data_IF_592864985592
#
_entry.id   IF_592864985592
#
_cell.length_a   1.000
_cell.length_b   1.000
_cell.length_c   1.000
_cell.angle_alpha   90.00
_cell.angle_beta   90.00
_cell.angle_gamma   90.00
#
_symmetry.space_group_name_H-M   'P 1'
#
loop_
_entity.id
_entity.type
_entity.pdbx_description
1 polymer ?
#
# COMPACT_ATOMS: atom_id res chain seq x y z
N UNK A 1 0.05 86.16 28.56
CA UNK A 1 -0.38 86.17 27.03
C UNK A 1 -1.12 84.91 26.62
N UNK A 2 -2.50 84.71 25.88
CA UNK A 2 -2.14 83.80 24.62
C UNK A 2 -2.33 82.26 24.58
N UNK A 3 -3.58 81.71 24.83
CA UNK A 3 -4.32 81.59 24.04
C UNK A 3 -6.19 80.55 24.42
N UNK A 4 -7.25 80.65 24.13
CA UNK A 4 -8.53 79.76 23.56
C UNK A 4 -8.59 79.01 24.75
N UNK A 5 -9.89 78.46 25.28
CA UNK A 5 -11.09 78.64 24.47
C UNK A 5 -11.60 77.80 23.77
N UNK A 6 -12.58 77.18 23.62
CA UNK A 6 -13.59 77.94 23.83
C UNK A 6 -15.07 76.49 23.32
N UNK A 7 -16.23 76.04 23.61
CA UNK A 7 -17.29 76.15 24.88
C UNK A 7 -18.09 75.41 24.94
N UNK A 8 -18.70 75.19 26.33
CA UNK A 8 -20.63 75.08 26.29
C UNK A 8 -21.34 75.69 25.72
N UNK A 9 -22.35 75.49 25.77
CA UNK A 9 -24.05 75.82 25.98
C UNK A 9 -24.98 75.80 25.47
N UNK A 10 -26.33 75.14 25.56
CA UNK A 10 -27.64 75.24 25.37
C UNK A 10 -27.93 75.77 24.01
N UNK A 11 -28.44 74.90 23.39
CA UNK A 11 -30.06 73.81 23.43
C UNK A 11 -31.56 74.78 23.40
N UNK A 12 -32.40 74.31 22.55
CA UNK A 12 -33.81 75.12 22.72
C UNK A 12 -34.47 73.70 21.65
N UNK A 13 -35.24 72.96 21.63
CA UNK A 13 -36.82 73.29 21.93
C UNK A 13 -37.62 72.43 22.19
N UNK A 14 -39.04 72.63 23.23
CA UNK A 14 -39.74 71.43 23.49
C UNK A 14 -40.94 70.97 22.97
N UNK A 15 -41.64 70.06 22.76
CA UNK A 15 -42.24 69.24 22.79
C UNK A 15 -42.85 67.75 22.59
N UNK A 16 -43.59 66.95 23.42
CA UNK A 16 -44.74 67.98 24.27
C UNK A 16 -44.90 66.42 25.31
N UNK A 17 -45.68 66.06 26.36
CA UNK A 17 -45.42 65.53 27.34
C UNK A 17 -47.26 64.72 27.78
N UNK A 18 -46.90 63.66 28.38
CA UNK A 18 -48.22 62.64 29.19
C UNK A 18 -49.11 61.41 28.03
N UNK A 19 -48.92 60.16 28.35
CA UNK A 19 -49.37 59.55 29.73
C UNK A 19 -48.48 58.15 29.39
N UNK A 20 -48.32 57.77 30.51
CA UNK A 20 -47.89 57.76 31.96
C UNK A 20 -48.90 56.17 32.18
N UNK A 21 -48.73 55.12 33.21
CA UNK A 21 -48.86 54.42 33.80
C UNK A 21 -48.66 52.80 32.82
N UNK A 22 -48.11 51.76 34.11
CA UNK A 22 -47.45 50.40 33.97
C UNK A 22 -48.62 49.51 33.50
N UNK A 23 -48.07 48.44 32.57
CA UNK A 23 -48.21 47.28 32.86
C UNK A 23 -47.13 45.87 33.20
N UNK A 24 -46.97 45.22 33.67
CA UNK A 24 -46.09 44.11 34.19
C UNK A 24 -45.12 43.08 33.11
N UNK A 25 -44.02 43.14 33.37
CA UNK A 25 -43.18 41.83 33.38
C UNK A 25 -44.23 40.92 32.55
N UNK A 26 -43.60 40.40 31.38
CA UNK A 26 -42.75 38.80 31.22
C UNK A 26 -42.28 38.74 29.84
N UNK A 27 -41.59 39.77 28.82
CA UNK A 27 -41.05 39.09 28.11
C UNK A 27 -39.85 38.48 28.54
N UNK A 28 -40.45 37.41 28.39
CA UNK A 28 -38.92 36.25 28.64
C UNK A 28 -38.18 36.77 26.78
N UNK A 29 -37.14 37.07 26.81
CA UNK A 29 -36.19 37.16 25.89
C UNK A 29 -36.02 36.01 25.12
N UNK A 30 -36.90 35.43 24.05
CA UNK A 30 -36.48 34.51 23.29
C UNK A 30 -35.17 34.68 22.56
N UNK A 31 -34.08 35.01 23.14
CA UNK A 31 -32.86 35.34 22.39
C UNK A 31 -32.71 33.52 21.87
N UNK A 32 -33.22 33.20 20.63
CA UNK A 32 -32.69 31.93 19.92
C UNK A 32 -30.95 31.98 20.64
N UNK A 33 -31.16 30.66 21.42
CA UNK A 33 -29.58 29.75 21.93
C UNK A 33 -29.26 29.69 20.41
N UNK A 34 -28.53 30.46 19.62
CA UNK A 34 -27.88 30.01 18.63
C UNK A 34 -26.30 28.97 19.44
N UNK A 35 -26.93 27.80 19.21
CA UNK A 35 -26.50 26.87 19.59
C UNK A 35 -25.27 26.89 18.63
N UNK A 36 -24.09 27.17 19.19
CA UNK A 36 -23.09 27.83 18.88
C UNK A 36 -22.00 26.46 18.38
N UNK A 37 -21.93 25.63 17.56
CA UNK A 37 -21.57 24.54 17.34
C UNK A 37 -20.42 24.45 17.57
N UNK A 38 -19.57 23.18 17.91
CA UNK A 38 -18.51 23.03 18.61
C UNK A 38 -17.83 22.99 17.53
N UNK A 39 -17.53 23.91 16.70
CA UNK A 39 -16.57 23.77 15.72
C UNK A 39 -15.35 23.57 15.31
N UNK A 40 -15.23 21.93 15.42
CA UNK A 40 -14.38 20.62 15.73
C UNK A 40 -13.43 21.48 14.57
N UNK A 41 -11.89 20.72 14.70
CA UNK A 41 -11.13 21.30 13.66
C UNK A 41 -11.03 20.76 12.21
N UNK A 42 -11.81 21.52 11.32
CA UNK A 42 -11.97 21.06 10.05
C UNK A 42 -10.74 20.50 9.20
N UNK A 43 -11.10 19.38 8.87
CA UNK A 43 -10.16 17.89 8.76
C UNK A 43 -9.73 18.10 7.01
N UNK A 44 -10.71 18.99 6.23
CA UNK A 44 -10.51 18.87 4.99
C UNK A 44 -11.70 19.85 4.74
N UNK A 45 -12.16 20.17 3.75
CA UNK A 45 -13.15 20.90 2.47
C UNK A 45 -13.64 20.56 1.38
N UNK A 46 -14.91 20.25 1.29
CA UNK A 46 -15.18 19.77 -0.12
C UNK A 46 -15.15 21.19 -1.14
N UNK A 47 -14.87 20.80 -2.64
CA UNK A 47 -14.11 22.05 -3.02
C UNK A 47 -15.58 22.56 -4.49
N UNK A 48 -15.52 20.89 -5.16
CA UNK A 48 -16.83 21.26 -6.09
C UNK A 48 -17.68 19.87 -5.71
N UNK A 49 -19.35 19.84 -6.60
CA UNK A 49 -20.04 19.43 -6.53
C UNK A 49 -20.17 19.48 -8.33
N UNK A 50 -20.47 18.13 -8.91
CA UNK A 50 -21.81 18.79 -10.10
C UNK A 50 -22.84 17.47 -9.64
N UNK A 51 -23.66 17.93 -9.86
CA UNK A 51 -25.04 17.36 -8.66
C UNK A 51 -25.01 18.16 -7.88
N UNK A 52 -25.27 16.74 -6.85
CA UNK A 52 -25.22 17.76 -4.62
C UNK A 52 -24.19 16.50 -4.47
N UNK A 53 -23.32 17.12 -3.56
CA UNK A 53 -22.89 16.31 -2.82
C UNK A 53 -23.74 16.52 -1.14
N UNK A 54 -23.99 15.53 -0.50
CA UNK A 54 -24.82 15.44 0.92
C UNK A 54 -23.57 15.71 1.84
N UNK A 55 -23.04 15.97 2.87
CA UNK A 55 -22.39 15.78 4.09
C UNK A 55 -23.09 15.78 5.42
N UNK A 56 -23.37 14.32 5.62
CA UNK A 56 -24.22 14.05 7.34
C UNK A 56 -22.91 14.47 8.19
N UNK A 57 -23.45 15.67 9.03
CA UNK A 57 -22.36 15.46 10.55
C UNK A 57 -22.78 14.45 11.22
N UNK A 58 -21.49 14.44 12.33
CA UNK A 58 -21.78 13.75 13.25
C UNK A 58 -22.95 13.68 14.84
N UNK A 59 -23.33 15.02 14.45
CA UNK A 59 -24.77 14.70 15.16
C UNK A 59 -25.96 14.72 14.52
N UNK A 60 -26.07 14.10 13.20
CA UNK A 60 -26.96 14.04 12.09
C UNK A 60 -27.78 14.78 11.33
N UNK A 61 -26.96 15.96 11.27
CA UNK A 61 -27.50 17.22 10.17
C UNK A 61 -26.63 17.40 8.90
N UNK A 62 -27.88 17.07 8.29
CA UNK A 62 -27.10 17.42 6.83
C UNK A 62 -27.07 18.57 6.33
N UNK A 63 -25.87 18.85 5.33
CA UNK A 63 -25.19 19.99 4.80
C UNK A 63 -24.91 19.72 3.24
N UNK A 64 -25.60 20.43 2.03
CA UNK A 64 -25.21 20.12 0.97
C UNK A 64 -24.62 21.63 0.12
N UNK A 65 -23.50 20.81 -0.81
CA UNK A 65 -22.91 21.68 -1.55
C UNK A 65 -23.10 21.07 -2.91
N UNK A 66 -23.02 22.41 -4.10
CA UNK A 66 -23.49 22.06 -5.24
C UNK A 66 -22.50 23.15 -6.37
N UNK A 67 -22.40 22.82 -7.20
CA UNK A 67 -21.56 23.57 -8.01
C UNK A 67 -19.71 24.12 -7.46
N UNK A 68 -18.99 25.13 -7.11
CA UNK A 68 -17.56 25.47 -6.63
C UNK A 68 -18.29 25.90 -5.29
N UNK A 69 -16.94 25.52 -4.18
CA UNK A 69 -17.43 26.09 -2.96
C UNK A 69 -16.54 25.93 -1.71
N UNK A 70 -16.58 25.99 -0.41
CA UNK A 70 -15.66 25.57 0.40
C UNK A 70 -16.27 24.98 1.39
N UNK A 71 -16.97 23.87 1.53
CA UNK A 71 -17.87 23.28 2.73
C UNK A 71 -16.78 23.17 3.77
N UNK A 72 -16.37 23.21 5.35
CA UNK A 72 -15.60 22.57 5.78
C UNK A 72 -16.13 21.32 6.01
N UNK A 73 -15.22 19.78 5.83
CA UNK A 73 -15.65 18.85 6.47
C UNK A 73 -14.86 18.69 8.14
N UNK A 74 -15.55 17.47 8.82
CA UNK A 74 -15.38 17.33 10.18
C UNK A 74 -14.94 15.65 10.08
N UNK A 75 -14.40 15.60 11.65
CA UNK A 75 -14.53 13.97 12.07
C UNK A 75 -15.43 13.98 12.29
N UNK A 76 -15.94 12.51 12.16
CA UNK A 76 -17.03 11.71 12.45
C UNK A 76 -18.13 11.65 10.86
N UNK A 77 -17.98 13.10 10.13
CA UNK A 77 -18.78 13.26 8.85
C UNK A 77 -19.12 11.57 7.98
N UNK A 78 -20.48 11.70 7.15
CA UNK A 78 -20.42 10.71 6.70
C UNK A 78 -20.69 11.38 4.92
N UNK A 79 -19.56 11.56 4.01
CA UNK A 79 -20.14 12.36 2.81
C UNK A 79 -20.16 11.07 1.48
N UNK A 80 -21.48 11.69 1.29
CA UNK A 80 -22.25 11.24 -0.12
C UNK A 80 -22.86 11.62 -1.22
N UNK A 81 -22.77 11.04 -2.73
CA UNK A 81 -23.33 11.44 -3.85
C UNK A 81 -23.74 10.23 -4.06
N UNK A 82 -25.46 10.85 -4.75
CA UNK A 82 -25.98 10.11 -5.64
C UNK A 82 -25.92 9.77 -6.99
N UNK A 83 -26.58 8.86 -7.43
CA UNK A 83 -26.37 8.30 -8.96
C UNK A 83 -26.11 9.16 -9.96
N UNK A 84 -26.55 10.53 -9.88
CA UNK A 84 -26.08 11.78 -10.73
C UNK A 84 -24.50 13.00 -10.77
N UNK A 85 -23.95 12.20 -9.63
CA UNK A 85 -23.31 13.36 -8.65
C UNK A 85 -22.31 12.75 -8.47
N UNK A 86 -21.22 13.75 -8.91
CA UNK A 86 -19.96 13.87 -8.54
C UNK A 86 -18.96 14.93 -7.59
N UNK A 87 -18.17 14.32 -6.94
CA UNK A 87 -17.68 16.06 -5.65
C UNK A 87 -16.06 15.62 -6.12
N UNK A 88 -15.96 16.81 -5.52
CA UNK A 88 -13.69 17.05 -5.45
C UNK A 88 -13.66 17.67 -3.98
N UNK A 89 -13.12 16.65 -3.03
CA UNK A 89 -12.78 17.56 -1.80
C UNK A 89 -11.21 17.12 -1.76
N UNK A 90 -10.61 18.36 -0.49
CA UNK A 90 -9.07 18.13 0.07
C UNK A 90 -9.38 18.13 1.05
N UNK A 91 -8.27 17.32 1.82
CA UNK A 91 -8.06 16.95 3.01
C UNK A 91 -6.91 17.15 3.02
N UNK A 92 -6.54 17.81 4.77
CA UNK A 92 -5.00 18.75 5.03
C UNK A 92 -4.65 19.64 3.46
N UNK A 93 -3.54 19.88 3.65
CA UNK A 93 -2.82 20.47 2.25
C UNK A 93 -2.91 19.60 0.89
N UNK A 94 -2.73 18.45 0.82
CA UNK A 94 -1.86 17.80 0.66
C UNK A 94 -2.56 15.80 -0.02
N UNK A 95 -4.18 15.86 0.51
CA UNK A 95 -4.95 14.83 -0.04
C UNK A 95 -6.18 15.48 -0.96
N UNK A 96 -6.33 15.13 -2.12
CA UNK A 96 -7.26 14.93 -2.82
C UNK A 96 -8.06 13.90 -3.24
N UNK A 97 -9.21 14.05 -2.69
CA UNK A 97 -10.28 12.96 -2.92
C UNK A 97 -11.72 13.21 -3.79
N UNK A 98 -11.60 12.52 -5.09
CA UNK A 98 -12.64 12.14 -6.11
C UNK A 98 -13.56 11.54 -5.36
N UNK A 99 -15.23 11.62 -5.90
CA UNK A 99 -15.60 10.45 -5.69
C UNK A 99 -16.84 10.62 -7.12
N UNK A 100 -16.89 9.20 -7.16
CA UNK A 100 -17.83 8.84 -8.20
C UNK A 100 -19.42 9.17 -7.52
N UNK A 101 -20.29 8.55 -9.19
CA UNK A 101 -21.69 8.57 -8.31
C UNK A 101 -21.74 7.38 -7.17
N UNK A 102 -23.34 7.41 -6.91
CA UNK A 102 -23.34 6.45 -5.94
C UNK A 102 -22.40 6.21 -4.76
N UNK A 103 -21.74 6.89 -4.10
CA UNK A 103 -20.61 6.95 -3.12
C UNK A 103 -20.95 7.38 -1.75
N UNK A 104 -20.61 6.77 -0.83
CA UNK A 104 -20.81 7.33 0.48
C UNK A 104 -19.65 6.44 1.38
N UNK A 105 -19.34 7.26 2.19
CA UNK A 105 -18.27 7.14 3.20
C UNK A 105 -17.83 8.25 4.31
N UNK A 106 -17.31 7.44 5.42
CA UNK A 106 -17.40 8.62 6.58
C UNK A 106 -15.85 8.74 6.51
N UNK A 107 -16.09 9.86 7.43
CA UNK A 107 -13.89 10.37 7.62
C UNK A 107 -14.03 10.27 9.36
N UNK A 108 -12.94 8.99 9.23
CA UNK A 108 -12.30 8.98 10.71
C UNK A 108 -11.09 9.09 11.17
N UNK A 109 -10.51 9.01 11.95
CA UNK A 109 -9.24 9.39 12.36
C UNK A 109 -8.30 8.36 13.57
N UNK A 110 -7.39 7.84 14.04
CA UNK A 110 -6.96 7.08 14.30
C UNK A 110 -5.38 7.60 15.01
N UNK A 111 -5.03 7.45 16.37
CA UNK A 111 -4.35 8.24 16.83
C UNK A 111 -2.92 6.99 17.59
N UNK A 112 -1.87 7.02 16.93
CA UNK A 112 -0.30 6.23 17.02
C UNK A 112 0.36 6.61 17.96
N UNK A 113 0.77 6.11 18.83
CA UNK A 113 2.18 7.02 19.65
C UNK A 113 3.46 6.84 18.55
N UNK A 114 3.59 6.22 17.78
CA UNK A 114 4.79 6.28 16.94
C UNK A 114 4.74 7.08 15.19
N UNK A 115 2.99 6.84 14.62
CA UNK A 115 3.08 7.50 13.53
C UNK A 115 2.42 8.84 13.66
N UNK A 116 1.57 9.44 15.21
CA UNK A 116 1.06 10.80 14.96
C UNK A 116 -0.58 10.38 14.44
N UNK A 117 -1.43 10.86 13.90
CA UNK A 117 -2.70 10.66 13.00
C UNK A 117 -2.63 10.57 11.92
N UNK A 118 -3.46 9.26 12.24
CA UNK A 118 -3.92 8.72 10.81
C UNK A 118 -5.16 8.84 10.35
N UNK A 119 -5.26 9.42 8.86
CA UNK A 119 -6.30 9.92 8.69
C UNK A 119 -7.35 8.59 8.12
N UNK A 120 -8.67 8.01 7.73
CA UNK A 120 -9.30 7.21 7.81
C UNK A 120 -10.37 7.33 6.71
N UNK A 121 -10.49 6.38 5.66
CA UNK A 121 -11.59 7.16 4.47
C UNK A 121 -12.59 5.86 4.56
N UNK A 122 -13.87 5.77 5.50
CA UNK A 122 -14.60 4.44 5.62
C UNK A 122 -15.37 4.38 4.57
N UNK A 123 -14.77 4.11 3.49
CA UNK A 123 -15.79 3.63 2.12
C UNK A 123 -16.76 2.56 2.18
N UNK A 124 -17.83 2.63 2.41
CA UNK A 124 -19.10 1.89 2.55
C UNK A 124 -19.35 1.13 1.09
N UNK A 125 -19.82 2.03 0.20
CA UNK A 125 -20.00 1.61 -1.22
C UNK A 125 -19.80 2.87 -2.07
N UNK A 126 -19.73 2.42 -3.07
CA UNK A 126 -19.30 3.17 -5.00
C UNK A 126 -17.53 3.44 -4.75
N UNK A 127 -17.41 4.67 -5.19
CA UNK A 127 -15.51 4.52 -6.00
C UNK A 127 -14.83 5.92 -5.74
N UNK A 128 -14.06 6.06 -4.85
CA UNK A 128 -13.29 7.31 -4.85
C UNK A 128 -11.93 7.32 -5.62
N UNK A 129 -11.86 8.02 -6.33
CA UNK A 129 -10.53 8.11 -7.00
C UNK A 129 -9.69 9.30 -5.46
N UNK A 130 -8.47 8.76 -5.44
CA UNK A 130 -7.26 9.32 -4.49
C UNK A 130 -5.91 10.07 -4.69
N UNK A 131 -5.73 10.83 -4.89
CA UNK A 131 -4.20 11.70 -4.67
C UNK A 131 -3.66 12.18 -3.36
N UNK A 132 -2.56 11.61 -3.06
CA UNK A 132 -1.48 12.24 -2.33
C UNK A 132 -0.08 12.91 -2.57
N UNK A 133 0.47 14.04 -1.44
CA UNK A 133 1.85 14.36 -2.05
C UNK A 133 2.32 13.59 -0.88
N UNK A 134 3.96 13.05 -1.17
CA UNK A 134 4.75 12.56 -0.54
C UNK A 134 4.96 13.22 0.99
N UNK A 135 4.40 12.77 2.02
CA UNK A 135 4.47 13.25 3.17
C UNK A 135 4.88 12.22 4.27
N UNK A 136 4.74 12.84 5.40
CA UNK A 136 4.92 11.85 6.54
C UNK A 136 3.46 11.50 7.67
N UNK A 137 2.61 12.06 7.54
CA UNK A 137 1.16 12.04 7.22
C UNK A 137 0.66 10.69 6.83
N UNK A 138 0.10 9.53 7.35
CA UNK A 138 -0.86 8.31 6.89
C UNK A 138 -2.00 8.73 6.59
N UNK A 139 -2.60 8.19 5.35
CA UNK A 139 -4.04 8.38 4.91
C UNK A 139 -4.27 6.98 4.87
N UNK A 140 -5.27 6.05 5.26
CA UNK A 140 -5.94 4.91 5.24
C UNK A 140 -7.01 4.82 4.54
N UNK A 141 -7.52 4.13 3.47
CA UNK A 141 -9.32 3.77 3.22
C UNK A 141 -9.77 2.35 3.27
N UNK A 142 -10.61 2.03 4.34
CA UNK A 142 -10.54 1.26 5.28
C UNK A 142 -12.36 1.05 3.88
N UNK A 143 -12.32 -0.42 3.48
CA UNK A 143 -13.19 -1.38 3.10
C UNK A 143 -14.47 -1.64 3.66
N UNK A 144 -15.99 -2.86 3.36
CA UNK A 144 -16.11 -3.67 3.86
C UNK A 144 -15.60 -5.07 4.47
N UNK A 145 -14.08 -5.06 2.76
CA UNK A 145 -13.36 -6.74 3.44
C UNK A 145 -11.79 -6.03 3.01
N UNK A 146 -11.64 -4.89 3.32
CA UNK A 146 -10.43 -4.63 2.87
C UNK A 146 -9.87 -3.05 3.55
N UNK A 147 -8.43 -2.86 4.09
CA UNK A 147 -7.88 -1.51 3.76
C UNK A 147 -6.59 -1.06 2.62
N UNK A 148 -6.84 0.08 2.48
CA UNK A 148 -5.77 0.65 1.36
C UNK A 148 -4.66 1.53 2.60
N UNK A 149 -3.53 1.58 2.46
CA UNK A 149 -2.98 2.56 3.08
C UNK A 149 -1.74 2.84 1.84
N UNK A 150 -2.06 4.02 2.66
CA UNK A 150 -1.78 5.12 1.32
C UNK A 150 -0.31 6.08 1.50
N UNK A 151 0.21 6.35 0.91
CA UNK A 151 1.43 7.23 0.88
C UNK A 151 2.25 7.51 -0.23
N UNK A 152 2.00 8.95 -0.58
CA UNK A 152 2.23 9.27 -2.34
C UNK A 152 1.86 8.83 -2.94
N UNK A 153 0.77 8.84 -3.36
CA UNK A 153 0.43 8.07 -4.79
C UNK A 153 -1.08 8.54 -5.02
N UNK A 154 -0.88 7.86 -6.35
CA UNK A 154 -2.73 8.28 -6.85
C UNK A 154 -2.70 7.14 -7.35
N UNK A 155 -4.74 6.82 -6.93
CA UNK A 155 -5.22 5.44 -7.20
C UNK A 155 -7.00 6.18 -7.23
N UNK A 156 -7.18 4.85 -7.77
CA UNK A 156 -8.80 4.87 -7.48
C UNK A 156 -9.13 3.39 -6.29
N UNK A 157 -10.36 3.44 -5.67
CA UNK A 157 -10.62 2.34 -4.91
C UNK A 157 -12.25 2.64 -4.81
N UNK A 158 -13.02 1.08 -5.08
CA UNK A 158 -14.00 0.74 -5.42
C UNK A 158 -14.57 0.04 -4.39
N UNK A 159 -15.95 0.08 -3.59
CA UNK A 159 -16.56 -0.51 -2.92
C UNK A 159 -17.94 -1.29 -3.23
N UNK A 160 -17.72 -2.12 -4.03
CA UNK A 160 -19.34 -2.86 -4.42
C UNK A 160 -20.08 -3.20 -3.56
N UNK A 161 -21.49 -3.55 -3.73
CA UNK A 161 -22.88 -3.54 -2.85
C UNK A 161 -22.76 -5.33 -2.14
N UNK A 162 -22.14 -5.83 -2.39
CA UNK A 162 -21.95 -7.23 -2.21
C UNK A 162 -20.58 -7.23 -1.26
N UNK A 163 -19.73 -5.96 -1.13
CA UNK A 163 -18.55 -6.03 -0.05
C UNK A 163 -17.29 -5.94 -0.59
N UNK A 164 -17.38 -6.95 -2.18
CA UNK A 164 -15.99 -6.60 -3.43
C UNK A 164 -15.41 -5.38 -3.56
N UNK A 165 -14.43 -5.09 -2.81
CA UNK A 165 -13.31 -3.79 -3.64
C UNK A 165 -12.43 -4.37 -3.99
N UNK A 166 -12.23 -3.00 -5.14
CA UNK A 166 -10.93 -3.40 -6.37
C UNK A 166 -10.46 -2.46 -5.92
N UNK A 167 -8.92 -2.32 -6.03
CA UNK A 167 -7.96 -1.07 -6.04
C UNK A 167 -6.86 -1.10 -7.16
N UNK A 168 -7.54 -0.11 -7.89
CA UNK A 168 -6.62 0.31 -9.31
C UNK A 168 -5.41 1.69 -9.12
N UNK A 169 -3.80 1.51 -8.72
CA UNK A 169 -3.07 2.25 -8.76
C UNK A 169 -2.89 2.93 -10.14
N UNK A 170 -2.78 4.50 -9.83
CA UNK A 170 -2.66 5.40 -11.63
C UNK A 170 -0.70 5.59 -11.42
N UNK A 171 -0.51 5.61 -9.72
CA UNK A 171 0.84 6.51 -9.93
C UNK A 171 1.36 6.12 -8.42
N UNK A 172 2.46 5.50 -8.40
CA UNK A 172 3.28 5.09 -6.78
C UNK A 172 2.93 3.43 -6.23
N UNK A 173 2.49 3.36 -5.20
CA UNK A 173 2.28 2.32 -4.43
C UNK A 173 1.29 2.17 -3.19
N UNK A 174 0.22 1.04 -3.37
CA UNK A 174 -0.39 1.60 -2.29
C UNK A 174 -0.89 -0.23 -1.42
N UNK A 175 -0.58 -0.35 -0.65
CA UNK A 175 -0.63 -1.51 -0.10
C UNK A 175 -1.91 -2.02 0.83
N UNK A 176 -2.86 -2.90 -0.14
CA UNK A 176 -3.96 -3.03 -0.06
C UNK A 176 -4.40 -4.53 0.73
N UNK A 177 -4.80 -4.54 1.51
CA UNK A 177 -5.11 -5.91 2.91
C UNK A 177 -6.32 -6.12 2.78
N UNK A 178 -6.11 -7.49 3.69
CA UNK A 178 -7.67 -8.23 3.80
C UNK A 178 -7.20 -8.84 5.14
N UNK A 179 -8.08 -9.36 6.03
CA UNK A 179 -7.94 -10.40 7.19
C UNK A 179 -6.85 -11.67 7.06
N UNK A 180 -6.91 -11.95 5.26
CA UNK A 180 -5.94 -12.92 5.14
C UNK A 180 -4.61 -12.40 4.24
N UNK A 181 -4.42 -11.25 4.30
CA UNK A 181 -3.11 -10.47 4.02
C UNK A 181 -3.16 -9.63 2.85
N UNK A 182 -2.20 -8.73 2.67
CA UNK A 182 -1.60 -8.08 1.86
C UNK A 182 -1.62 -8.54 0.86
N UNK A 183 -1.37 -7.15 -0.11
CA UNK A 183 -1.01 -7.01 -1.92
C UNK A 183 -0.58 -5.58 -2.09
N UNK A 184 0.62 -5.55 -1.97
CA UNK A 184 1.37 -4.35 -2.67
C UNK A 184 0.65 -3.56 -4.33
N UNK A 185 0.31 -2.94 -4.63
CA UNK A 185 -0.43 -2.70 -5.64
C UNK A 185 0.22 -1.33 -6.50
N UNK A 186 1.11 -1.72 -7.47
CA UNK A 186 1.56 -0.51 -7.72
C UNK A 186 0.90 0.23 -8.88
N UNK A 187 1.71 1.08 -9.51
CA UNK A 187 1.10 2.03 -10.78
C UNK A 187 0.94 0.78 -11.62
N UNK A 188 -0.22 1.37 -12.87
CA UNK A 188 -0.75 0.60 -13.78
C UNK A 188 -1.28 -0.99 -13.74
N UNK A 189 -1.29 -1.29 -11.80
CA UNK A 189 -2.14 -3.02 -11.71
C UNK A 189 -3.44 -2.38 -11.15
N UNK A 190 -4.49 -3.64 -11.17
CA UNK A 190 -5.62 -3.98 -10.55
C UNK A 190 -5.42 -4.41 -9.35
N UNK A 191 -6.30 -4.70 -8.36
CA UNK A 191 -6.25 -5.96 -7.13
C UNK A 191 -8.10 -6.05 -7.13
N UNK A 192 -8.22 -7.27 -6.68
CA UNK A 192 -9.69 -7.33 -5.78
C UNK A 192 -9.50 -7.45 -4.67
N UNK A 193 -10.65 -7.43 -4.20
CA UNK A 193 -10.95 -8.12 -2.36
C UNK A 193 -11.80 -8.28 -1.86
N UNK A 194 -12.32 -10.02 -1.50
CA UNK A 194 -13.68 -10.39 -1.26
C UNK A 194 -13.34 -11.23 0.24
N UNK A 195 -14.85 -10.81 0.62
CA UNK A 195 -14.98 -11.29 1.77
C UNK A 195 -14.52 -13.11 2.26
N UNK A 196 -13.28 -13.43 3.18
CA UNK A 196 -13.05 -14.15 3.82
C UNK A 196 -12.13 -14.67 2.86
N UNK A 197 -11.54 -13.91 1.58
CA UNK A 197 -10.08 -14.01 0.56
C UNK A 197 -9.21 -13.25 0.88
N UNK A 198 -7.71 -13.40 0.78
CA UNK A 198 -7.14 -12.65 0.45
C UNK A 198 -7.18 -11.80 -0.71
N UNK A 199 -7.09 -10.83 -0.55
CA UNK A 199 -6.99 -10.15 -1.71
C UNK A 199 -6.10 -10.99 -2.99
N UNK A 200 -6.58 -10.15 -4.45
CA UNK A 200 -5.78 -11.20 -5.28
C UNK A 200 -4.66 -10.56 -6.19
N UNK A 201 -3.83 -11.13 -6.30
CA UNK A 201 -2.55 -10.93 -6.94
C UNK A 201 -2.42 -9.37 -8.26
N UNK A 202 -1.56 -8.48 -8.02
CA UNK A 202 -1.78 -7.92 -8.67
C UNK A 202 -1.69 -8.19 -10.41
N UNK A 203 -2.82 -6.94 -10.78
CA UNK A 203 -2.77 -7.85 -12.75
C UNK A 203 -2.54 -6.13 -13.40
N UNK A 204 -1.88 -6.27 -14.70
CA UNK A 204 -1.74 -4.96 -15.57
C UNK A 204 -3.25 -4.45 -15.69
N UNK A 205 -3.24 -3.51 -15.58
CA UNK A 205 -4.50 -2.60 -15.50
C UNK A 205 -4.70 -1.38 -16.39
N UNK A 206 -5.24 -1.13 -17.80
CA UNK A 206 -5.61 -0.15 -18.55
C UNK A 206 -5.83 1.18 -17.14
N UNK A 207 -5.36 2.03 -16.94
CA UNK A 207 -5.35 3.53 -16.04
C UNK A 207 -5.77 4.51 -16.55
N UNK A 208 -6.06 4.93 -18.06
CA UNK A 208 -6.32 5.83 -19.23
C UNK A 208 -7.64 6.17 -19.25
N UNK A 209 -8.41 5.19 -18.54
CA UNK A 209 -10.20 5.59 -18.74
C UNK A 209 -10.34 6.68 -17.16
N UNK A 210 -9.35 5.69 -15.92
CA UNK A 210 -9.15 6.46 -14.68
C UNK A 210 -8.88 7.64 -14.43
N UNK A 211 -7.20 7.82 -15.24
CA UNK A 211 -7.18 9.31 -15.66
C UNK A 211 -7.18 10.36 -16.46
N UNK A 212 -8.38 9.90 -17.47
CA UNK A 212 -9.04 10.85 -17.67
C UNK A 212 -10.11 11.28 -17.66
N UNK A 213 -11.04 10.59 -16.70
CA UNK A 213 -12.21 10.95 -15.65
C UNK A 213 -11.62 11.73 -14.76
N UNK A 214 -10.90 11.04 -13.63
CA UNK A 214 -10.02 12.57 -13.13
C UNK A 214 -9.39 13.53 -13.56
N UNK A 215 -8.96 13.99 -14.30
CA UNK A 215 -8.41 14.63 -15.10
C UNK A 215 -10.09 16.39 -15.73
N UNK A 216 -11.12 15.12 -15.78
CA UNK A 216 -12.20 15.88 -16.34
C UNK A 216 -13.19 16.34 -14.68
N UNK A 217 -12.69 15.84 -13.53
CA UNK A 217 -13.24 16.24 -12.33
C UNK A 217 -12.00 17.42 -11.86
N UNK A 218 -10.81 17.68 -12.04
CA UNK A 218 -9.91 18.58 -11.61
C UNK A 218 -10.19 19.56 -12.61
N UNK A 219 -10.46 19.77 -14.09
CA UNK A 219 -10.69 20.68 -15.20
C UNK A 219 -11.96 21.28 -14.45
N UNK A 220 -11.31 22.94 -14.56
CA UNK A 220 -12.93 23.84 -14.20
C UNK A 220 -13.80 23.86 -15.25
N UNK A 221 -13.15 23.95 -16.83
CA UNK A 221 -14.17 24.27 -17.59
C UNK A 221 -15.20 23.49 -18.12
N UNK A 222 -15.11 21.76 -18.42
CA UNK A 222 -15.78 20.89 -18.40
C UNK A 222 -17.49 20.85 -17.98
N UNK A 223 -17.08 22.27 -16.80
CA UNK A 223 -19.45 22.11 -16.80
C UNK A 223 -20.11 22.86 -17.64
N UNK A 224 -20.30 22.87 -18.46
CA UNK A 224 -21.29 23.22 -19.90
C UNK A 224 -20.92 22.09 -21.44
N UNK A 225 -22.30 20.37 -20.68
CA UNK A 225 -22.79 19.76 -21.78
C UNK A 225 -22.74 18.57 -21.25
N UNK A 226 -24.13 18.19 -21.07
CA UNK A 226 -24.76 17.08 -20.25
C UNK A 226 -24.99 15.88 -20.78
N UNK A 227 -25.47 14.58 -21.04
CA UNK A 227 -25.54 13.73 -21.60
C UNK A 227 -24.81 12.86 -21.71
N UNK A 228 -24.29 11.48 -21.32
CA UNK A 228 -24.00 10.69 -22.34
C UNK A 228 -23.15 9.34 -21.38
N UNK A 229 -24.33 8.48 -21.46
CA UNK A 229 -24.08 7.02 -20.94
C UNK A 229 -23.22 6.40 -21.46
N UNK A 230 -22.17 6.37 -20.92
CA UNK A 230 -20.89 5.20 -21.41
C UNK A 230 -20.98 4.00 -20.43
N UNK A 231 -22.00 3.07 -21.25
CA UNK A 231 -21.16 1.65 -20.47
C UNK A 231 -20.28 0.92 -21.25
N UNK A 232 -19.31 0.23 -20.62
CA UNK A 232 -18.79 -0.54 -22.06
C UNK A 232 -18.01 -1.86 -20.83
N UNK A 233 -18.30 -3.16 -21.75
CA UNK A 233 -18.34 -4.38 -20.87
C UNK A 233 -16.02 -4.54 -20.53
N UNK A 234 -16.07 -5.49 -19.66
CA UNK A 234 -15.09 -5.70 -19.14
C UNK A 234 -14.06 -6.77 -19.96
N UNK A 235 -12.66 -6.13 -20.35
CA UNK A 235 -11.86 -7.08 -21.08
C UNK A 235 -11.42 -8.77 -20.75
N UNK A 236 -11.03 -9.56 -21.61
CA UNK A 236 -10.95 -11.06 -21.18
C UNK A 236 -9.24 -11.09 -19.94
N UNK A 237 -9.14 -11.61 -19.10
CA UNK A 237 -7.95 -11.58 -18.60
C UNK A 237 -6.42 -11.76 -19.03
N UNK A 238 -5.75 -10.57 -18.74
CA UNK A 238 -4.21 -11.07 -18.91
C UNK A 238 -2.99 -12.57 -18.82
N UNK A 239 -2.52 -12.99 -19.15
CA UNK A 239 -1.80 -13.81 -18.69
C UNK A 239 -1.04 -13.72 -17.74
N UNK A 240 -0.50 -14.56 -16.69
CA UNK A 240 -0.02 -14.33 -15.46
C UNK A 240 1.64 -14.06 -15.79
N UNK A 241 2.17 -13.13 -14.95
CA UNK A 241 3.26 -12.54 -15.10
C UNK A 241 3.99 -12.92 -13.64
N UNK A 242 5.44 -13.33 -13.67
CA UNK A 242 6.43 -13.34 -12.50
C UNK A 242 6.00 -12.14 -11.37
N UNK A 243 6.09 -12.16 -10.25
CA UNK A 243 6.94 -10.86 -9.67
C UNK A 243 8.26 -10.43 -9.80
N UNK A 244 8.91 -9.36 -9.73
CA UNK A 244 10.06 -8.35 -9.46
C UNK A 244 10.86 -8.81 -8.29
N UNK A 245 12.14 -9.27 -8.44
CA UNK A 245 13.13 -8.90 -7.60
C UNK A 245 14.40 -7.87 -8.33
N UNK A 246 14.39 -6.82 -8.37
CA UNK A 246 14.77 -5.83 -9.00
C UNK A 246 14.91 -4.49 -8.84
N UNK A 247 15.68 -3.48 -8.17
CA UNK A 247 17.56 -3.91 -7.66
C UNK A 247 17.37 -4.50 -6.76
N UNK A 248 18.01 -5.73 -6.37
CA UNK A 248 18.21 -6.91 -5.40
C UNK A 248 18.37 -6.33 -4.13
N UNK A 249 17.88 -6.49 -2.99
CA UNK A 249 18.81 -5.27 -1.75
C UNK A 249 19.76 -5.82 -1.75
N UNK A 250 20.91 -5.10 -1.06
CA UNK A 250 22.21 -5.45 -0.69
C UNK A 250 22.07 -6.72 0.15
N UNK A 251 23.25 -8.03 -0.88
CA UNK A 251 23.38 -8.91 -0.71
C UNK A 251 24.65 -9.47 0.44
N UNK A 252 24.85 -10.22 1.64
CA UNK A 252 25.64 -10.36 2.54
C UNK A 252 26.89 -10.78 1.69
N UNK A 253 26.63 -11.91 0.82
CA UNK A 253 27.80 -11.80 -0.09
C UNK A 253 27.33 -12.46 -1.45
N UNK A 254 27.98 -12.41 -2.51
CA UNK A 254 27.56 -13.26 -3.87
C UNK A 254 28.97 -14.26 -4.47
N UNK A 255 28.20 -15.33 -5.31
CA UNK A 255 28.80 -16.06 -6.06
C UNK A 255 28.33 -15.88 -7.65
N UNK A 256 29.22 -16.05 -8.65
CA UNK A 256 28.74 -16.16 -10.04
C UNK A 256 29.11 -17.60 -10.52
N UNK A 257 27.93 -18.28 -11.25
CA UNK A 257 28.22 -19.77 -10.96
C UNK A 257 28.56 -19.78 -12.70
N UNK A 258 29.16 -20.53 -12.83
CA UNK A 258 29.82 -21.17 -13.95
C UNK A 258 29.09 -21.62 -15.18
N UNK A 259 28.68 -21.07 -16.52
CA UNK A 259 28.03 -21.09 -16.82
C UNK A 259 28.34 -22.99 -17.56
N UNK A 260 29.12 -23.35 -17.89
CA UNK A 260 29.56 -24.96 -18.04
C UNK A 260 28.57 -25.75 -17.03
N UNK A 261 28.34 -25.52 -15.70
CA UNK A 261 27.25 -26.18 -14.59
C UNK A 261 25.90 -25.67 -14.69
N UNK A 262 25.52 -25.18 -15.74
CA UNK A 262 24.37 -24.76 -16.06
C UNK A 262 23.99 -25.12 -17.32
N UNK A 263 24.80 -25.47 -18.63
CA UNK A 263 24.65 -25.39 -19.86
C UNK A 263 25.65 -26.86 -20.21
N UNK A 264 25.87 -27.87 -19.68
CA UNK A 264 27.09 -29.37 -19.85
C UNK A 264 26.99 -29.25 -21.32
N UNK A 265 25.89 -29.09 -21.68
CA UNK A 265 25.39 -29.24 -23.25
C UNK A 265 25.47 -28.01 -24.20
N UNK A 266 26.36 -27.87 -24.90
CA UNK A 266 26.94 -27.38 -25.56
C UNK A 266 26.34 -27.40 -27.61
N UNK A 267 25.84 -28.67 -27.89
CA UNK A 267 25.28 -28.93 -29.17
C UNK A 267 23.97 -28.61 -29.28
N UNK A 268 23.00 -28.11 -28.10
CA UNK A 268 21.65 -27.38 -28.64
C UNK A 268 21.29 -26.16 -28.13
N UNK A 269 20.51 -25.69 -28.67
CA UNK A 269 20.08 -24.35 -27.87
C UNK A 269 19.39 -24.10 -26.61
N UNK A 270 19.80 -23.84 -25.65
CA UNK A 270 19.29 -23.66 -24.33
C UNK A 270 18.33 -23.00 -24.13
N UNK A 271 17.09 -23.08 -23.35
CA UNK A 271 15.82 -22.29 -23.19
C UNK A 271 16.08 -22.08 -21.62
N UNK A 272 15.74 -20.71 -21.01
CA UNK A 272 15.68 -20.21 -19.68
C UNK A 272 14.91 -21.46 -18.85
N UNK A 273 14.02 -22.79 -19.46
CA UNK A 273 13.36 -23.68 -18.70
C UNK A 273 14.60 -24.66 -18.90
N UNK A 274 15.36 -24.99 -19.42
CA UNK A 274 16.49 -26.12 -19.78
C UNK A 274 17.12 -25.77 -18.38
N UNK A 275 17.38 -24.34 -18.39
CA UNK A 275 18.56 -23.80 -17.05
C UNK A 275 17.89 -24.16 -16.15
N UNK A 276 16.30 -23.49 -15.81
CA UNK A 276 15.77 -23.38 -14.70
C UNK A 276 15.60 -25.12 -14.37
N UNK A 277 15.17 -25.77 -14.54
CA UNK A 277 14.76 -27.03 -14.67
C UNK A 277 16.30 -28.27 -14.15
N UNK A 278 17.49 -27.38 -14.25
CA UNK A 278 18.63 -28.01 -13.76
C UNK A 278 18.94 -27.66 -12.54
N UNK A 279 18.71 -26.18 -12.00
CA UNK A 279 18.85 -25.50 -10.94
C UNK A 279 17.75 -26.57 -10.15
N UNK A 280 16.76 -26.03 -10.08
CA UNK A 280 15.79 -26.89 -9.00
C UNK A 280 15.79 -28.40 -9.11
N UNK A 281 16.42 -29.30 -10.14
CA UNK A 281 16.90 -30.39 -9.74
C UNK A 281 18.22 -30.22 -8.92
N UNK A 282 19.11 -29.47 -8.97
CA UNK A 282 20.04 -29.28 -7.61
C UNK A 282 19.19 -29.03 -6.47
N UNK A 283 18.75 -28.21 -6.67
CA UNK A 283 18.01 -27.88 -4.85
C UNK A 283 17.49 -28.78 -4.35
N UNK A 284 16.53 -29.63 -5.21
CA UNK A 284 15.67 -30.46 -4.50
C UNK A 284 16.56 -31.39 -4.30
N UNK A 285 17.52 -32.05 -5.21
CA UNK A 285 18.97 -33.26 -4.82
C UNK A 285 19.58 -32.97 -3.29
N UNK A 286 19.45 -31.25 -3.37
CA UNK A 286 19.81 -31.30 -1.41
C UNK A 286 19.06 -30.40 -0.61
N UNK A 287 17.36 -31.12 -0.61
CA UNK A 287 16.36 -30.99 0.13
C UNK A 287 15.63 -29.93 0.16
N UNK A 288 16.13 -28.36 -0.89
CA UNK A 288 15.51 -27.16 -0.82
C UNK A 288 14.19 -27.58 -1.79
N UNK A 289 12.87 -27.01 -1.08
CA UNK A 289 11.42 -27.35 -2.08
C UNK A 289 11.29 -26.24 -2.39
N UNK A 290 10.63 -26.31 -3.65
CA UNK A 290 9.64 -25.33 -3.97
C UNK A 290 10.48 -23.72 -4.50
N UNK A 291 11.45 -23.44 -4.95
CA UNK A 291 11.94 -22.13 -5.31
C UNK A 291 10.57 -20.97 -6.00
N UNK A 292 10.88 -19.99 -5.26
CA UNK A 292 10.37 -18.99 -5.70
C UNK A 292 10.45 -18.24 -6.85
N UNK A 293 9.56 -18.32 -8.30
CA UNK A 293 10.20 -17.72 -9.41
C UNK A 293 9.94 -16.33 -9.48
N UNK A 294 10.65 -14.98 -9.71
CA UNK A 294 11.12 -14.03 -10.09
C UNK A 294 11.40 -13.28 -11.61
N UNK A 295 10.81 -12.10 -12.14
CA UNK A 295 11.62 -11.17 -12.77
C UNK A 295 12.55 -10.71 -11.89
N UNK A 296 13.71 -10.54 -13.08
CA UNK A 296 14.86 -9.37 -13.35
C UNK A 296 15.02 -9.04 -14.99
N UNK A 297 15.55 -7.71 -14.78
CA UNK A 297 16.49 -7.23 -16.31
C UNK A 297 16.51 -8.31 -17.19
N UNK A 298 15.77 -8.71 -18.22
CA UNK A 298 15.99 -9.04 -19.34
C UNK A 298 16.76 -10.58 -18.88
N UNK A 299 15.70 -11.50 -17.99
CA UNK A 299 15.71 -12.44 -17.50
C UNK A 299 14.92 -13.30 -15.70
N UNK A 300 15.47 -14.10 -15.40
CA UNK A 300 14.68 -14.63 -14.22
C UNK A 300 15.54 -14.95 -13.22
N UNK A 301 14.79 -14.90 -11.70
CA UNK A 301 15.24 -15.44 -10.53
C UNK A 301 15.02 -16.74 -10.20
N UNK A 302 15.52 -17.41 -9.39
CA UNK A 302 15.27 -18.62 -8.47
C UNK A 302 15.59 -17.98 -6.94
N UNK A 303 14.71 -18.06 -6.23
CA UNK A 303 14.97 -17.59 -4.95
C UNK A 303 14.36 -19.04 -3.75
N UNK A 304 15.51 -19.33 -2.85
CA UNK A 304 15.31 -20.50 -1.90
C UNK A 304 14.81 -20.46 -1.03
N UNK A 305 14.06 -21.28 0.15
CA UNK A 305 13.04 -21.46 0.84
C UNK A 305 14.30 -21.08 2.07
N UNK A 306 13.88 -20.24 3.32
CA UNK A 306 14.52 -19.72 4.59
C UNK A 306 15.46 -21.34 5.41
N UNK A 307 16.44 -21.00 4.77
CA UNK A 307 17.16 -21.99 5.44
C UNK A 307 17.82 -21.86 6.86
N UNK A 308 17.97 -22.60 7.92
CA UNK A 308 18.86 -22.62 9.56
C UNK A 308 19.98 -22.95 9.25
N UNK A 309 21.17 -22.32 8.93
CA UNK A 309 22.54 -23.05 8.95
C UNK A 309 23.01 -22.61 10.30
N UNK A 310 24.11 -23.86 10.51
CA UNK A 310 25.46 -23.70 11.37
C UNK A 310 26.48 -22.52 11.34
N UNK A 311 27.13 -21.92 12.05
CA UNK A 311 28.27 -21.00 12.04
C UNK A 311 29.08 -21.08 10.86
N UNK A 312 29.46 -22.39 10.77
CA UNK A 312 30.32 -23.13 9.18
C UNK A 312 29.56 -22.51 8.19
N UNK A 313 28.65 -22.13 7.96
CA UNK A 313 27.59 -22.49 6.78
C UNK A 313 26.92 -23.26 6.09
N UNK A 314 27.30 -24.89 6.66
CA UNK A 314 26.30 -26.09 6.59
C UNK A 314 25.04 -25.86 7.04
N UNK A 315 24.40 -27.30 6.17
CA UNK A 315 23.11 -26.56 6.89
C UNK A 315 22.51 -26.89 7.86
N UNK A 316 21.85 -27.16 9.06
CA UNK A 316 21.24 -27.48 9.95
C UNK A 316 20.52 -29.03 10.09
N UNK A 317 20.33 -29.83 10.59
CA UNK A 317 19.86 -31.38 10.21
C UNK A 317 18.31 -31.13 9.84
N UNK A 318 17.52 -32.02 9.11
CA UNK A 318 16.22 -31.86 8.12
C UNK A 318 15.35 -31.61 8.98
N UNK A 319 15.09 -32.11 10.34
CA UNK A 319 14.46 -31.66 11.52
C UNK A 319 14.35 -30.58 11.78
N UNK A 320 15.10 -29.43 11.64
CA UNK A 320 15.13 -28.11 12.46
C UNK A 320 15.68 -27.38 10.97
N UNK A 321 15.98 -27.77 9.97
CA UNK A 321 16.91 -26.59 9.25
C UNK A 321 15.55 -25.85 8.03
N UNK A 322 14.43 -26.14 8.53
CA UNK A 322 13.28 -25.60 7.67
C UNK A 322 12.34 -25.17 8.91
N UNK A 323 12.17 -25.72 9.84
CA UNK A 323 11.13 -25.44 11.16
C UNK A 323 11.07 -23.53 11.68
N UNK A 324 10.61 -23.28 11.66
CA UNK A 324 10.12 -21.39 12.22
C UNK A 324 9.34 -22.15 13.06
N UNK A 325 9.05 -22.19 14.61
CA UNK A 325 8.23 -22.34 15.56
C UNK A 325 7.28 -21.51 15.38
N UNK A 326 5.85 -21.48 15.16
CA UNK A 326 4.82 -20.15 15.60
C UNK A 326 3.80 -21.02 16.54
N UNK A 327 3.59 -20.33 17.67
CA UNK A 327 2.66 -21.03 18.54
C UNK A 327 1.10 -20.38 17.82
N UNK A 328 -0.03 -21.52 18.11
CA UNK A 328 -1.39 -21.14 17.64
C UNK A 328 -1.98 -20.55 18.42
N UNK A 329 -1.24 -20.41 19.94
CA UNK A 329 -2.34 -20.13 20.81
C UNK A 329 -2.69 -18.54 21.00
N UNK A 330 -1.87 -17.49 20.00
CA UNK A 330 -2.02 -16.26 19.58
C UNK A 330 -2.57 -15.97 18.97
N UNK A 331 -3.65 -16.33 18.86
CA UNK A 331 -4.55 -16.10 17.68
C UNK A 331 -6.38 -15.65 18.27
N UNK A 332 -6.06 -14.61 18.27
CA UNK A 332 -7.37 -13.70 18.89
C UNK A 332 -7.23 -11.96 18.30
N UNK A 333 -8.15 -11.55 18.23
CA UNK A 333 -8.15 -10.96 17.12
C UNK A 333 -6.48 -9.95 16.75
N UNK A 334 -6.04 -10.05 16.07
CA UNK A 334 -5.26 -9.20 15.80
C UNK A 334 -4.29 -7.96 16.34
N UNK A 335 -2.94 -8.69 17.28
CA UNK A 335 -2.20 -7.74 18.04
C UNK A 335 -0.81 -7.66 16.93
N UNK A 336 -0.20 -7.00 16.26
CA UNK A 336 0.81 -7.55 15.24
C UNK A 336 1.98 -7.22 16.24
N UNK A 337 2.42 -6.74 17.25
CA UNK A 337 3.40 -6.64 17.83
C UNK A 337 3.34 -7.55 18.97
N UNK A 338 2.43 -8.35 19.57
CA UNK A 338 2.56 -9.70 20.69
C UNK A 338 2.97 -10.76 19.55
N UNK A 339 2.70 -10.89 18.11
CA UNK A 339 2.61 -11.72 17.63
C UNK A 339 4.42 -12.05 16.80
N UNK A 340 4.76 -10.78 16.66
CA UNK A 340 6.29 -10.46 16.20
C UNK A 340 6.83 -10.57 17.76
N UNK A 341 6.75 -10.29 19.02
CA UNK A 341 7.29 -10.44 20.34
C UNK A 341 7.23 -12.05 20.69
N UNK A 342 6.54 -13.15 20.04
CA UNK A 342 6.42 -14.22 20.40
C UNK A 342 7.37 -15.09 19.61
N UNK A 343 7.45 -14.39 18.17
CA UNK A 343 8.60 -15.07 16.92
C UNK A 343 10.19 -14.74 17.56
N UNK A 344 10.36 -13.38 18.33
CA UNK A 344 11.79 -13.07 18.73
C UNK A 344 11.91 -13.59 20.13
N UNK A 345 11.64 -14.96 20.16
CA UNK A 345 11.60 -15.10 21.45
C UNK A 345 11.86 -16.95 21.37
N UNK A 346 12.49 -17.61 20.85
CA UNK A 346 13.07 -18.84 21.12
C UNK A 346 14.43 -19.19 20.12
N UNK A 347 14.10 -19.18 18.94
CA UNK A 347 14.78 -19.84 17.52
C UNK A 347 15.78 -19.15 17.00
N UNK A 348 17.06 -18.95 18.54
CA UNK A 348 18.59 -17.89 17.33
C UNK A 348 19.09 -18.87 16.90
N UNK A 349 19.80 -18.45 16.31
CA UNK A 349 21.29 -18.80 15.37
C UNK A 349 21.04 -18.36 14.08
N UNK A 350 21.94 -19.12 13.09
CA UNK A 350 21.87 -18.52 11.57
C UNK A 350 21.12 -18.79 10.67
N UNK A 351 20.94 -17.57 10.08
CA UNK A 351 19.99 -18.31 8.58
C UNK A 351 19.94 -17.62 7.30
N UNK A 352 19.91 -18.54 6.38
CA UNK A 352 20.23 -17.69 4.67
C UNK A 352 18.85 -17.96 3.73
N UNK A 353 18.82 -17.31 2.63
CA UNK A 353 18.21 -17.39 1.13
C UNK A 353 19.40 -17.00 0.50
N UNK A 354 19.12 -17.98 -0.54
CA UNK A 354 20.32 -17.78 -1.91
C UNK A 354 19.44 -17.61 -3.20
N UNK A 355 19.00 -15.94 -3.61
CA UNK A 355 18.46 -15.65 -5.00
C UNK A 355 19.44 -15.97 -5.95
N UNK A 356 19.05 -17.00 -7.06
CA UNK A 356 19.82 -17.14 -8.05
C UNK A 356 19.27 -16.42 -8.73
N UNK A 357 19.96 -15.48 -9.83
CA UNK A 357 19.44 -14.10 -10.48
C UNK A 357 20.46 -14.74 -12.09
N UNK A 358 19.92 -14.88 -12.89
CA UNK A 358 20.23 -15.32 -14.25
C UNK A 358 19.41 -13.89 -15.30
N UNK A 359 20.73 -13.38 -15.63
CA UNK A 359 20.28 -12.11 -16.44
C UNK A 359 21.66 -11.65 -17.23
N UNK A 360 21.40 -11.11 -18.62
CA UNK A 360 22.48 -10.14 -19.02
C UNK A 360 23.33 -8.78 -18.25
N UNK A 361 22.10 -8.50 -17.68
CA UNK A 361 22.23 -7.04 -16.92
C UNK A 361 23.19 -7.28 -15.50
N UNK A 362 23.96 -6.66 -15.76
CA UNK A 362 24.83 -6.05 -14.37
C UNK A 362 24.33 -5.55 -13.38
N UNK A 363 24.36 -6.71 -12.54
CA UNK A 363 23.64 -6.40 -11.06
C UNK A 363 23.79 -5.23 -9.91
N UNK A 364 23.15 -4.48 -9.68
CA UNK A 364 23.58 -3.27 -8.78
C UNK A 364 22.44 -3.05 -7.80
N UNK A 365 22.67 -3.21 -6.91
CA UNK A 365 21.80 -3.72 -5.28
C UNK A 365 21.23 -2.19 -5.47
N UNK A 366 20.06 -2.37 -3.81
CA UNK A 366 19.51 -1.07 -3.88
C UNK A 366 20.16 -0.03 -3.03
N UNK A 367 21.24 -0.48 -1.91
CA UNK A 367 21.93 0.06 -1.08
C UNK A 367 20.90 -0.08 0.36
N UNK A 368 19.97 -0.87 0.31
CA UNK A 368 19.22 -0.90 1.12
C UNK A 368 19.22 -2.41 1.85
N UNK A 369 19.86 -3.09 3.12
CA UNK A 369 19.59 -4.10 3.69
C UNK A 369 18.11 -4.85 3.52
N UNK A 370 18.36 -6.26 3.58
CA UNK A 370 17.44 -7.14 3.40
C UNK A 370 16.87 -7.55 4.89
N UNK A 371 15.49 -7.66 5.32
CA UNK A 371 14.89 -8.10 6.40
C UNK A 371 14.77 -9.24 6.11
N UNK A 372 15.44 -10.01 7.05
CA UNK A 372 14.97 -11.26 7.50
C UNK A 372 12.96 -11.90 7.20
N UNK A 373 12.59 -10.92 7.75
CA UNK A 373 11.01 -10.81 7.45
C UNK A 373 10.45 -10.54 6.31
N UNK A 374 11.35 -10.07 5.27
CA UNK A 374 11.02 -10.12 3.83
C UNK A 374 11.30 -11.09 3.22
N UNK A 375 12.62 -11.16 3.78
CA UNK A 375 13.29 -12.77 2.86
C UNK A 375 12.02 -13.70 3.14
N UNK A 376 11.93 -14.25 4.62
CA UNK A 376 10.86 -15.42 4.98
C UNK A 376 9.78 -15.60 3.77
N UNK A 377 9.57 -14.29 3.34
CA UNK A 377 8.39 -14.27 2.34
C UNK A 377 8.62 -14.23 1.05
N UNK A 378 9.73 -14.53 0.27
CA UNK A 378 10.59 -14.50 -0.74
C UNK A 378 9.91 -15.68 -1.69
N UNK A 379 9.88 -16.93 -0.77
CA UNK A 379 9.80 -18.03 -1.73
C UNK A 379 8.03 -18.36 -1.81
N UNK A 380 7.29 -18.29 -0.94
CA UNK A 380 5.82 -17.89 -0.93
C UNK A 380 5.17 -16.49 -1.56
N UNK A 381 5.32 -15.66 -2.08
CA UNK A 381 5.80 -15.06 -3.29
C UNK A 381 6.10 -14.91 -4.09
N UNK A 382 6.79 -15.95 -4.71
CA UNK A 382 7.43 -16.69 -6.15
C UNK A 382 6.24 -17.18 -6.85
N UNK A 383 6.62 -16.86 -7.98
CA UNK A 383 5.71 -17.70 -9.04
C UNK A 383 6.31 -19.20 -8.72
N UNK A 384 5.24 -20.14 -8.75
CA UNK A 384 5.37 -21.61 -9.14
C UNK A 384 6.29 -22.17 -10.22
N UNK A 385 6.29 -21.49 -11.33
CA UNK A 385 6.92 -22.08 -12.55
C UNK A 385 7.40 -21.05 -13.26
N UNK A 386 8.65 -21.03 -14.33
CA UNK A 386 8.06 -19.91 -15.43
C UNK A 386 6.97 -20.20 -16.13
N UNK A 387 6.45 -19.06 -16.61
CA UNK A 387 5.58 -18.44 -17.53
C UNK A 387 5.48 -19.20 -18.77
N UNK A 388 4.98 -19.59 -19.60
CA UNK A 388 5.13 -20.65 -20.63
C UNK A 388 5.55 -19.37 -22.30
N UNK A 389 5.70 -18.55 -21.83
CA UNK A 389 6.20 -17.14 -22.67
C UNK A 389 7.65 -17.35 -22.13
N UNK A 390 8.14 -16.93 -21.10
CA UNK A 390 9.85 -16.89 -20.66
C UNK A 390 10.28 -18.43 -20.45
N UNK A 391 9.42 -19.53 -20.09
CA UNK A 391 10.41 -21.02 -20.28
C UNK A 391 10.89 -21.12 -21.85
N UNK A 392 10.42 -20.18 -23.11
CA UNK A 392 10.93 -20.42 -24.24
C UNK A 392 12.09 -19.89 -24.88
N UNK A 393 12.28 -18.77 -23.84
CA UNK A 393 13.38 -17.49 -24.34
C UNK A 393 14.28 -18.54 -24.37
N UNK A 394 15.70 -17.73 -25.31
CA UNK A 394 16.99 -18.50 -25.26
C UNK A 394 17.95 -18.26 -24.37
N UNK A 395 18.45 -19.28 -23.66
CA UNK A 395 19.40 -18.89 -22.30
C UNK A 395 21.02 -18.37 -23.29
N UNK A 396 20.99 -17.10 -23.76
CA UNK A 396 21.70 -16.32 -24.71
C UNK A 396 23.50 -16.55 -24.33
N UNK A 397 24.49 -16.55 -24.87
CA UNK A 397 25.53 -16.48 -24.32
C UNK A 397 26.19 -15.26 -22.92
N UNK A 398 25.74 -14.35 -23.56
CA UNK A 398 25.69 -13.18 -22.62
C UNK A 398 25.36 -13.57 -20.90
N UNK A 399 23.97 -14.03 -21.34
CA UNK A 399 23.18 -14.63 -19.83
C UNK A 399 24.21 -14.80 -18.68
N UNK A 400 24.52 -14.48 -17.83
CA UNK A 400 25.54 -14.59 -16.62
C UNK A 400 24.39 -14.92 -15.15
N UNK A 401 24.82 -16.07 -14.34
CA UNK A 401 24.20 -16.46 -13.80
C UNK A 401 24.73 -15.78 -12.61
N UNK A 402 24.26 -15.53 -11.13
CA UNK A 402 24.93 -14.63 -10.16
C UNK A 402 24.07 -15.40 -8.42
N UNK A 403 24.47 -16.05 -7.86
CA UNK A 403 24.07 -16.53 -6.10
C UNK A 403 24.22 -14.99 -5.34
N UNK A 404 22.81 -14.27 -5.19
CA UNK A 404 23.13 -13.35 -3.97
C UNK A 404 22.87 -14.32 -2.69
N UNK A 405 23.93 -14.01 -1.68
CA UNK A 405 23.58 -14.78 -0.47
C UNK A 405 22.97 -13.68 0.54
N UNK A 406 22.41 -14.14 1.43
CA UNK A 406 21.54 -12.68 2.30
C UNK A 406 21.48 -14.39 3.67
N UNK A 407 22.44 -13.99 4.79
CA UNK A 407 22.50 -14.28 6.04
C UNK A 407 22.11 -13.77 6.79
N UNK A 408 21.36 -14.03 7.64
CA UNK A 408 20.79 -13.41 8.88
C UNK A 408 21.60 -14.60 10.35
N UNK A 409 21.48 -13.06 11.41
CA UNK A 409 21.54 -13.95 12.90
C UNK A 409 20.29 -13.39 13.35
N UNK A 410 19.47 -14.23 14.51
CA UNK A 410 18.79 -13.72 15.62
C UNK A 410 19.52 -14.16 16.50
N UNK A 411 19.47 -13.18 17.17
CA UNK A 411 20.12 -13.51 18.53
C UNK A 411 19.25 -14.37 19.63
N UNK A 412 19.88 -14.61 20.42
CA UNK A 412 18.95 -15.20 21.82
C UNK A 412 18.45 -14.23 22.69
N UNK A 413 18.18 -13.41 22.57
CA UNK A 413 18.18 -12.55 23.76
C UNK A 413 16.93 -10.99 23.32
N UNK A 414 15.64 -11.22 22.51
CA UNK A 414 14.94 -10.26 22.04
C UNK A 414 15.76 -9.08 21.12
N UNK A 415 16.76 -9.56 20.76
CA UNK A 415 17.04 -8.55 19.61
C UNK A 415 16.55 -8.38 18.50
N UNK A 416 16.44 -7.24 17.21
CA UNK A 416 16.21 -7.53 16.24
C UNK A 416 16.99 -8.49 15.14
N UNK A 417 16.78 -9.21 14.29
CA UNK A 417 17.47 -10.39 13.48
C UNK A 417 18.21 -8.91 12.69
N UNK A 418 19.61 -9.44 12.88
CA UNK A 418 20.60 -8.49 11.50
C UNK A 418 20.97 -9.67 10.56
N UNK A 419 20.83 -8.86 9.46
CA UNK A 419 21.72 -9.13 8.05
C UNK A 419 23.28 -8.99 8.30
N UNK A 420 23.99 -10.34 8.32
CA UNK A 420 25.38 -10.40 8.01
C UNK A 420 25.82 -9.95 6.82
N UNK A 421 26.53 -8.67 7.19
CA UNK A 421 27.11 -7.92 5.76
C UNK A 421 28.70 -7.28 6.05
N UNK A 422 29.21 -7.40 5.77
CA UNK A 422 29.75 -9.09 4.83
C UNK A 422 29.35 -10.16 5.73
N UNK A 423 29.01 -11.15 4.74
CA UNK A 423 29.13 -12.49 5.69
C UNK A 423 30.84 -12.93 5.99
N UNK A 424 30.57 -13.94 7.05
CA UNK A 424 32.09 -14.53 7.40
C UNK A 424 32.52 -14.86 6.63
N UNK A 425 31.30 -15.98 5.55
CA UNK A 425 31.34 -16.78 4.79
C UNK A 425 31.31 -16.00 3.01
N UNK A 426 32.70 -16.46 1.89
CA UNK A 426 32.21 -15.93 0.56
C UNK A 426 30.98 -17.10 0.17
N UNK A 427 30.57 -16.43 -1.22
CA UNK A 427 29.39 -17.02 -1.51
C UNK A 427 29.46 -18.36 -2.10
N UNK A 428 31.11 -18.88 -2.35
CA UNK A 428 31.26 -20.38 -3.06
C UNK A 428 31.48 -21.12 -1.67
N UNK A 429 31.68 -20.58 -0.39
CA UNK A 429 31.90 -21.56 0.51
C UNK A 429 30.27 -21.89 1.19
N UNK A 430 29.47 -20.45 1.11
CA UNK A 430 27.83 -21.15 1.08
C UNK A 430 27.26 -21.99 0.16
N UNK A 431 27.55 -21.76 -0.91
CA UNK A 431 26.81 -22.94 -2.23
C UNK A 431 27.90 -24.21 -2.03
N UNK A 432 28.98 -24.27 -1.70
CA UNK A 432 29.71 -26.05 -1.50
C UNK A 432 29.35 -26.08 0.02
N UNK A 433 28.75 -25.75 0.77
CA UNK A 433 28.34 -26.01 2.34
C UNK A 433 26.88 -26.65 1.89
N UNK A 434 26.43 -26.01 0.95
CA UNK A 434 24.97 -25.96 0.27
C UNK A 434 24.71 -27.74 -0.38
N UNK A 435 25.67 -28.21 -0.24
CA UNK A 435 26.34 -28.94 -1.90
C UNK A 435 25.33 -28.49 -2.88
N UNK A 436 25.10 -27.20 -3.11
CA UNK A 436 24.16 -27.05 -4.83
C UNK A 436 25.48 -27.29 -6.08
N UNK A 437 26.66 -26.29 -6.08
CA UNK A 437 27.33 -26.99 -6.78
C UNK A 437 28.01 -27.94 -7.50
N UNK A 438 28.25 -28.92 -6.23
CA UNK A 438 28.47 -30.25 -6.21
C UNK A 438 26.71 -30.87 -7.02
N UNK A 439 25.92 -31.19 -7.00
CA UNK A 439 24.91 -31.28 -7.42
C UNK A 439 24.50 -30.70 -9.07
N UNK A 440 25.13 -29.72 -9.35
CA UNK A 440 25.56 -28.86 -10.83
C UNK A 440 27.03 -29.59 -11.33
N UNK A 441 27.42 -30.50 -10.42
CA UNK A 441 28.65 -31.15 -11.53
C UNK A 441 29.92 -30.41 -10.88
N UNK A 442 29.75 -29.36 -10.27
CA UNK A 442 31.50 -28.85 -9.88
C UNK A 442 31.75 -28.81 -8.43
#
# INVERSE_FOLDING_TARGET
MIFSGCSMVSAAKKWNRQYLFLFTLLAISFFPTIARSADGVAVGFAKKAVGTLVVVRADGIEERLSGKGRMPLFEGDVVRTDDNSVALLELNSDIQVGLNRSTSFKIVSRWEKANGITRILRLKEGMLWVKTSGGVKQLEVETPVAIAVVKGTEFIIEALKDGTSNLKVIEGLVEFGTAFGTCPIRTSTVSHAEQGKKCTKPVVADVTPAANWTAALLDTKASKNGGGTIAMAAPAPPAPALPIFWPPPDASTHQKIPRALLVPDNTHAQTWANVAARMEKALAKNGYSSPGYYSVPEGFALISQLERINPDATPTPPNERWKIKVDPASIVPFNLGAYLKALLGKDAGYFRVIAFVFTPVSIVTSGAEANIEEAKLWVGQGGTKLPRILSKQLYGEDMVATALIYEFEIPSHGEAARLNKPSEHNGQQHLKAAKILQALGG
#
